data_IF_057591453854
#
_entry.id   IF_057591453854
#
_cell.length_a   1.000
_cell.length_b   1.000
_cell.length_c   1.000
_cell.angle_alpha   90.00
_cell.angle_beta   90.00
_cell.angle_gamma   90.00
#
_symmetry.space_group_name_H-M   'P 1'
#
loop_
_entity.id
_entity.type
_entity.pdbx_description
1 polymer ?
#
# COMPACT_ATOMS: atom_id res chain seq x y z
N UNK A 1 -19.11 -14.22 3.49
CA UNK A 1 -17.73 -13.65 3.54
C UNK A 1 -17.07 -12.55 2.39
N UNK A 2 -16.75 -11.73 3.49
CA UNK A 2 -16.43 -10.22 2.13
C UNK A 2 -15.16 -10.73 1.78
N UNK A 3 -14.84 -10.79 0.25
CA UNK A 3 -13.47 -11.00 -0.33
C UNK A 3 -12.36 -9.34 -0.14
N UNK A 4 -11.72 -9.44 0.65
CA UNK A 4 -11.28 -8.00 0.56
C UNK A 4 -9.88 -8.26 -0.76
N UNK A 5 -10.00 -7.57 -1.73
CA UNK A 5 -9.07 -7.44 -2.76
C UNK A 5 -8.22 -5.89 -2.41
N UNK A 6 -7.01 -6.23 -3.59
CA UNK A 6 -5.93 -4.89 -3.41
C UNK A 6 -6.48 -3.59 -3.57
N UNK A 7 -7.22 -3.70 -4.43
CA UNK A 7 -8.02 -2.42 -5.22
C UNK A 7 -8.36 -2.13 -4.17
N UNK A 8 -8.69 -2.20 -3.17
CA UNK A 8 -9.69 -1.44 -2.12
C UNK A 8 -8.42 -0.60 -1.19
N UNK A 9 -7.25 -0.41 -1.44
CA UNK A 9 -5.86 -0.29 -0.36
C UNK A 9 -4.49 0.28 -0.94
N UNK A 10 -4.99 0.68 -2.44
CA UNK A 10 -4.37 1.07 -3.65
C UNK A 10 -3.66 2.33 -3.53
N UNK A 11 -2.93 2.81 -2.96
CA UNK A 11 -1.85 4.02 -3.32
C UNK A 11 -1.70 4.50 -4.33
N UNK A 12 -1.64 5.75 -5.06
CA UNK A 12 -0.62 6.57 -6.20
C UNK A 12 0.64 6.16 -5.60
N UNK A 13 1.70 5.83 -6.87
CA UNK A 13 3.05 5.53 -6.95
C UNK A 13 3.86 6.71 -6.30
N UNK A 14 4.29 7.18 -5.53
CA UNK A 14 4.74 8.33 -4.90
C UNK A 14 6.57 8.07 -5.27
N UNK A 15 6.86 6.86 -4.83
CA UNK A 15 8.23 6.75 -4.53
C UNK A 15 8.63 5.38 -5.60
N UNK A 16 9.85 5.53 -6.08
CA UNK A 16 10.10 3.96 -6.51
C UNK A 16 10.05 2.74 -5.96
N UNK A 17 9.20 1.87 -6.38
CA UNK A 17 8.96 0.99 -6.12
C UNK A 17 9.28 -0.50 -6.89
N UNK A 18 9.94 -1.01 -6.75
CA UNK A 18 10.28 -2.78 -6.80
C UNK A 18 9.16 -2.91 -8.10
N UNK A 19 8.94 -2.65 -9.85
CA UNK A 19 8.20 -3.30 -10.29
C UNK A 19 7.62 -4.95 -10.43
N UNK A 20 8.81 -5.40 -9.60
CA UNK A 20 8.77 -7.32 -9.68
C UNK A 20 9.26 -7.13 -8.17
N UNK A 21 8.98 -8.24 -7.31
CA UNK A 21 7.47 -8.55 -7.49
C UNK A 21 6.08 -7.86 -7.45
N UNK A 22 5.27 -7.88 -7.99
CA UNK A 22 3.80 -7.35 -8.02
C UNK A 22 3.02 -8.08 -7.89
N UNK A 23 1.41 -7.09 -7.73
CA UNK A 23 0.13 -8.23 -7.41
C UNK A 23 -0.52 -7.31 -8.29
N UNK A 24 -1.46 -8.04 -8.55
CA UNK A 24 -3.02 -7.42 -9.45
C UNK A 24 -4.03 -6.67 -8.38
N UNK A 25 -4.59 -5.89 -9.00
CA UNK A 25 -5.69 -5.00 -8.38
C UNK A 25 -7.02 -6.18 -7.90
N UNK A 26 -7.23 -7.01 -8.70
CA UNK A 26 -7.94 -8.15 -8.46
C UNK A 26 -7.40 -9.41 -7.43
N UNK A 27 -6.17 -9.28 -7.24
CA UNK A 27 -6.03 -10.26 -6.59
C UNK A 27 -6.40 -10.25 -4.52
N UNK A 28 -6.05 -10.93 -3.96
CA UNK A 28 -6.19 -11.28 -2.50
C UNK A 28 -4.81 -10.46 -1.51
N UNK A 29 -5.94 -9.53 -0.72
CA UNK A 29 -5.22 -8.37 -0.25
C UNK A 29 -3.87 -10.18 0.76
N UNK A 30 -4.59 -10.87 1.19
CA UNK A 30 -3.59 -12.29 2.10
C UNK A 30 -2.38 -12.16 1.01
N UNK A 31 -2.18 -12.39 -0.25
CA UNK A 31 -1.51 -13.31 -1.37
C UNK A 31 -0.72 -12.16 -1.82
N UNK A 32 -1.29 -10.69 -1.46
CA UNK A 32 0.06 -9.54 -1.59
C UNK A 32 0.81 -9.54 -0.54
N UNK A 33 0.43 -9.87 1.16
CA UNK A 33 0.88 -9.87 2.00
C UNK A 33 2.08 -10.92 2.02
N UNK A 34 1.60 -12.24 1.39
CA UNK A 34 2.36 -13.37 1.73
C UNK A 34 3.53 -12.79 0.41
N UNK A 35 3.67 -12.69 -0.29
CA UNK A 35 4.70 -11.88 -1.03
C UNK A 35 5.36 -11.33 -0.58
N UNK A 36 5.00 -9.93 -0.17
CA UNK A 36 5.81 -8.86 0.73
C UNK A 36 6.81 -9.55 1.52
N UNK A 37 6.24 -10.70 2.51
CA UNK A 37 6.36 -11.36 3.67
C UNK A 37 7.40 -11.93 3.10
N UNK A 38 7.30 -12.81 1.90
CA UNK A 38 8.46 -14.02 1.23
C UNK A 38 9.51 -13.09 0.85
N UNK A 39 9.37 -12.49 0.27
CA UNK A 39 10.74 -11.23 -0.39
C UNK A 39 11.12 -10.19 1.19
N UNK A 40 11.07 -10.43 2.31
CA UNK A 40 10.67 -8.67 2.89
C UNK A 40 10.62 -7.49 3.00
N UNK A 41 9.92 -7.51 1.89
CA UNK A 41 9.03 -6.30 1.38
C UNK A 41 7.95 -5.65 2.18
N UNK A 42 8.28 -4.50 2.34
CA UNK A 42 7.11 -3.49 3.38
C UNK A 42 6.05 -3.00 2.16
N UNK A 43 6.11 -2.69 0.40
CA UNK A 43 5.88 -2.53 -0.23
C UNK A 43 5.89 -3.39 -1.51
N UNK A 44 4.92 -3.49 -2.55
CA UNK A 44 4.39 -4.11 -3.49
C UNK A 44 4.11 -2.81 -4.96
N UNK A 45 4.69 -2.92 -6.00
CA UNK A 45 3.95 -2.36 -7.31
C UNK A 45 2.24 -3.78 -7.52
N UNK A 46 1.60 -2.40 -7.85
CA UNK A 46 0.24 -3.21 -8.34
C UNK A 46 -0.29 -2.65 -9.68
N UNK A 47 0.02 -3.99 -10.23
CA UNK A 47 0.00 -3.58 -12.00
C UNK A 47 -1.15 -4.58 -12.12
N UNK A 48 -1.77 -3.99 -13.39
CA UNK A 48 -2.77 -4.61 -14.11
C UNK A 48 -2.69 -4.94 -15.86
N UNK A 49 -2.39 -6.02 -16.42
CA UNK A 49 -1.43 -6.20 -17.64
C UNK A 49 -0.49 -5.11 -17.77
N UNK A 50 -0.65 -4.60 -18.28
CA UNK A 50 0.78 -3.19 -18.52
C UNK A 50 0.74 -2.18 -18.33
N UNK A 51 -0.28 -1.75 -17.17
CA UNK A 51 -0.87 -0.55 -16.47
C UNK A 51 -0.01 -0.95 -15.37
N UNK A 52 1.30 0.11 -14.50
CA UNK A 52 0.88 0.72 -13.22
C UNK A 52 0.23 1.33 -12.48
N UNK A 53 -1.34 0.61 -11.95
CA UNK A 53 -2.42 0.71 -10.92
C UNK A 53 -1.51 2.14 -9.97
N UNK A 54 -0.57 1.23 -9.20
CA UNK A 54 0.08 2.23 -7.77
C UNK A 54 0.77 1.35 -7.38
N UNK A 55 1.16 1.26 -6.16
CA UNK A 55 1.73 0.48 -4.82
C UNK A 55 0.71 0.32 -3.76
N UNK A 56 0.82 -1.28 -3.08
CA UNK A 56 0.57 -0.85 -1.79
C UNK A 56 1.42 -1.19 -0.59
N UNK A 57 1.23 -0.95 0.39
CA UNK A 57 2.04 -1.35 2.00
C UNK A 57 1.59 -2.13 2.78
N UNK A 58 2.23 -2.95 3.04
CA UNK A 58 2.61 -3.90 3.90
C UNK A 58 1.61 -3.55 5.37
N UNK A 59 1.78 -2.64 5.66
CA UNK A 59 1.03 -2.15 6.88
C UNK A 59 -0.41 -1.66 6.79
N UNK A 60 -0.66 -0.92 5.66
CA UNK A 60 -1.95 -0.94 5.09
C UNK A 60 -2.88 -2.22 4.65
N UNK A 61 -2.03 -3.07 3.98
CA UNK A 61 -2.48 -4.64 3.70
C UNK A 61 -3.31 -5.31 5.15
N UNK A 62 -2.28 -5.58 6.17
CA UNK A 62 -2.13 -5.77 7.38
C UNK A 62 -3.68 -5.39 8.61
N UNK A 63 -3.54 -3.39 8.09
CA UNK A 63 -4.45 -3.36 8.70
C UNK A 63 -6.20 -3.42 7.69
N UNK A 64 -5.95 -3.78 6.96
CA UNK A 64 -7.45 -4.43 6.08
C UNK A 64 -7.75 -5.54 6.11
N UNK A 65 -6.50 -6.22 6.14
CA UNK A 65 -7.00 -7.92 6.44
C UNK A 65 -7.25 -8.58 8.22
N UNK A 66 -7.23 -7.24 9.03
CA UNK A 66 -8.19 -7.26 10.05
C UNK A 66 -8.03 -8.16 11.02
N UNK A 67 -6.69 -8.63 11.30
CA UNK A 67 -6.68 -9.70 12.54
C UNK A 67 -7.29 -9.17 13.98
N UNK A 68 -7.70 -7.82 14.04
CA UNK A 68 -8.78 -7.50 14.63
C UNK A 68 -10.16 -6.92 14.10
N UNK A 69 -10.92 -8.41 14.29
CA UNK A 69 -12.35 -8.70 14.37
C UNK A 69 -12.66 -7.69 15.35
N UNK A 70 -13.89 -7.21 14.66
CA UNK A 70 -15.34 -5.89 15.48
C UNK A 70 -14.57 -5.27 16.26
N UNK A 71 -14.17 -4.21 15.07
CA UNK A 71 -14.66 -2.91 15.67
C UNK A 71 -14.34 -1.22 14.58
N UNK A 72 -15.61 -0.89 14.53
CA UNK A 72 -15.31 0.63 13.90
C UNK A 72 -15.81 0.33 12.28
N UNK A 73 -17.34 0.30 12.11
CA UNK A 73 -17.89 1.38 11.43
C UNK A 73 -17.28 2.77 11.44
N UNK A 74 -17.43 3.57 10.37
CA UNK A 74 -17.34 5.13 10.35
C UNK A 74 -15.58 5.33 9.79
N UNK A 75 -15.43 5.54 8.37
CA UNK A 75 -14.15 6.87 8.17
C UNK A 75 -13.32 6.77 8.33
N UNK A 76 -11.89 5.92 7.21
CA UNK A 76 -11.19 6.14 7.27
C UNK A 76 -10.60 6.83 6.03
N UNK A 77 -10.74 8.17 6.11
CA UNK A 77 -10.27 9.17 5.29
C UNK A 77 -9.11 8.47 4.32
N UNK A 78 -8.80 8.72 3.38
CA UNK A 78 -8.09 8.84 2.13
C UNK A 78 -6.82 9.90 2.94
N UNK A 79 -5.58 9.97 3.03
CA UNK A 79 -4.64 10.83 3.63
C UNK A 79 -4.61 11.71 2.75
N UNK A 80 -5.22 12.78 2.05
CA UNK A 80 -3.88 13.34 1.81
C UNK A 80 -2.61 14.10 2.04
N UNK A 81 -1.61 12.85 1.14
CA UNK A 81 -0.12 12.75 1.30
C UNK A 81 -0.38 14.39 1.64
N UNK A 82 0.12 15.52 2.53
CA UNK A 82 0.68 16.62 2.61
C UNK A 82 1.85 16.50 2.18
N UNK A 83 2.43 16.81 0.44
CA UNK A 83 3.69 17.26 0.92
C UNK A 83 4.49 18.24 1.72
N UNK A 84 5.38 17.80 2.37
CA UNK A 84 5.96 18.35 2.98
C UNK A 84 7.31 18.76 2.17
N UNK A 85 7.40 20.27 1.68
CA UNK A 85 8.45 20.59 1.31
C UNK A 85 9.59 20.79 2.34
N UNK A 86 10.75 19.51 2.85
CA UNK A 86 11.77 19.90 3.45
C UNK A 86 13.17 21.05 2.38
N UNK A 87 12.54 22.17 2.96
CA UNK A 87 13.42 22.93 2.64
C UNK A 87 14.41 22.82 4.49
N UNK A 88 16.02 21.97 3.93
CA UNK A 88 16.79 22.36 4.80
C UNK A 88 17.46 23.55 5.00
N UNK A 89 17.25 23.90 5.69
CA UNK A 89 17.91 25.40 6.53
C UNK A 89 20.07 24.84 7.09
N UNK A 90 20.33 25.03 5.56
CA UNK A 90 21.85 24.71 6.25
C UNK A 90 22.38 26.04 6.87
N UNK A 91 22.30 26.29 8.00
CA UNK A 91 23.27 27.32 8.36
C UNK A 91 24.46 26.95 9.40
N UNK A 92 25.11 26.82 8.92
CA UNK A 92 26.57 26.48 9.54
C UNK A 92 27.55 28.15 8.90
N UNK A 93 27.68 28.97 9.98
CA UNK A 93 28.72 29.96 10.00
C UNK A 93 28.59 30.14 11.33
#
# INVERSE_FOLDING_TARGET
MKRLSVKEIVMPIQEEVALKPSVGPEDRITEALKVMLKNDLRRVAVVTGNEVMGMIRLEDALEKVGLEGDMKSRDRRAIPVQRRNITVDERWT
#
